data_IF_270789938446
#
_entry.id   IF_270789938446
#
_cell.length_a   1.000
_cell.length_b   1.000
_cell.length_c   1.000
_cell.angle_alpha   90.00
_cell.angle_beta   90.00
_cell.angle_gamma   90.00
#
_symmetry.space_group_name_H-M   'P 1'
#
loop_
_entity.id
_entity.type
_entity.pdbx_description
1 polymer ?
#
# COMPACT_ATOMS: atom_id res chain seq x y z
N UNK A 1 -3.02 -8.92 -20.43
CA UNK A 1 -3.40 -8.35 -19.08
C UNK A 1 -3.67 -9.71 -17.89
N UNK A 2 -3.12 -9.65 -16.68
CA UNK A 2 -3.25 -10.25 -15.91
C UNK A 2 -4.55 -10.68 -15.40
N UNK A 3 -5.21 -11.95 -15.43
CA UNK A 3 -6.34 -12.97 -15.07
C UNK A 3 -6.27 -12.18 -13.51
N UNK A 4 -7.59 -12.24 -13.38
CA UNK A 4 -8.11 -12.02 -11.61
C UNK A 4 -8.43 -13.38 -10.89
N UNK A 5 -7.74 -13.32 -10.37
CA UNK A 5 -8.39 -14.53 -9.24
C UNK A 5 -9.11 -14.38 -7.88
N UNK A 6 -10.28 -15.17 -7.44
CA UNK A 6 -11.51 -15.06 -6.34
C UNK A 6 -10.39 -13.65 -5.74
N UNK A 7 -9.76 -13.69 -4.88
CA UNK A 7 -9.49 -13.43 -3.87
C UNK A 7 -8.94 -11.63 -4.74
N UNK A 8 -8.41 -11.69 -6.26
CA UNK A 8 -8.45 -10.17 -6.74
C UNK A 8 -10.11 -9.76 -6.65
N UNK A 9 -10.74 -10.62 -7.26
CA UNK A 9 -12.50 -9.88 -7.69
C UNK A 9 -13.28 -10.21 -6.46
N UNK A 10 -12.91 -10.57 -5.10
CA UNK A 10 -13.68 -10.42 -3.64
C UNK A 10 -12.72 -8.66 -3.47
N UNK A 11 -11.84 -8.57 -3.35
CA UNK A 11 -11.32 -6.79 -3.21
C UNK A 11 -11.94 -5.91 -4.01
N UNK A 12 -12.04 -6.71 -5.36
CA UNK A 12 -12.19 -5.18 -6.45
C UNK A 12 -13.86 -5.28 -5.83
N UNK A 13 -14.92 -6.01 -5.59
CA UNK A 13 -16.38 -6.02 -5.23
C UNK A 13 -16.21 -5.18 -4.48
N UNK A 14 -15.87 -5.08 -2.98
CA UNK A 14 -15.42 -4.84 -1.96
C UNK A 14 -14.98 -3.00 -1.97
N UNK A 15 -14.17 -2.92 -2.92
CA UNK A 15 -13.68 -1.62 -2.86
C UNK A 15 -14.81 -0.87 -3.93
N UNK A 16 -15.41 -1.55 -4.61
CA UNK A 16 -16.63 -1.03 -5.43
C UNK A 16 -17.98 -0.41 -4.68
N UNK A 17 -17.97 -0.93 -3.44
CA UNK A 17 -18.85 -1.31 -2.78
C UNK A 17 -19.10 0.11 -1.47
N UNK A 18 -17.46 0.02 -1.17
CA UNK A 18 -17.30 0.70 -0.18
C UNK A 18 -16.51 2.49 -0.50
N UNK A 19 -16.22 2.49 -1.64
CA UNK A 19 -16.09 3.34 -2.41
C UNK A 19 -14.37 3.30 -2.21
N UNK A 20 -13.24 4.18 -2.23
CA UNK A 20 -11.66 4.00 -2.15
C UNK A 20 -12.04 4.40 -0.66
N UNK A 21 -11.07 3.50 -0.02
CA UNK A 21 -10.49 3.23 1.36
C UNK A 21 -10.56 4.75 2.11
N UNK A 22 -11.57 4.41 2.90
CA UNK A 22 -11.70 6.00 3.81
C UNK A 22 -11.55 5.78 5.63
N UNK A 23 -11.28 6.74 5.82
CA UNK A 23 -11.30 6.91 7.46
C UNK A 23 -12.35 6.11 7.96
N UNK A 24 -13.72 6.20 8.02
CA UNK A 24 -14.76 5.54 8.05
C UNK A 24 -15.24 4.17 7.97
N UNK A 25 -14.55 4.10 6.79
CA UNK A 25 -14.09 2.28 6.66
C UNK A 25 -13.00 1.44 7.71
N UNK A 26 -11.86 2.20 7.75
CA UNK A 26 -10.95 1.65 8.55
C UNK A 26 -11.18 1.71 10.05
N UNK A 27 -12.05 2.76 10.36
CA UNK A 27 -12.52 2.52 12.16
C UNK A 27 -13.75 1.28 12.28
N UNK A 28 -14.38 1.23 11.07
CA UNK A 28 -15.25 0.25 11.73
C UNK A 28 -14.94 -1.42 11.18
N UNK A 29 -13.57 -1.44 11.04
CA UNK A 29 -12.41 -2.45 10.73
C UNK A 29 -12.41 -3.11 12.57
N UNK A 30 -11.49 -4.46 12.64
CA UNK A 30 -11.05 -4.66 13.96
C UNK A 30 -9.58 -4.03 14.02
N UNK A 31 -8.51 -3.78 13.47
CA UNK A 31 -7.74 -2.57 13.58
C UNK A 31 -8.14 -1.35 14.29
N UNK A 32 -8.93 -0.68 13.19
CA UNK A 32 -9.46 0.67 13.26
C UNK A 32 -9.76 0.30 15.21
N UNK A 33 -10.53 -0.38 15.42
CA UNK A 33 -11.17 -0.26 16.76
C UNK A 33 -10.14 -0.06 18.10
N UNK A 34 -9.21 -1.38 17.70
CA UNK A 34 -7.85 -1.65 18.35
C UNK A 34 -7.10 -0.23 18.40
N UNK A 35 -6.80 0.44 17.13
CA UNK A 35 -5.92 1.97 17.71
C UNK A 35 -7.08 2.89 18.34
N UNK A 36 -8.51 2.81 18.26
CA UNK A 36 -9.09 3.38 19.25
C UNK A 36 -8.82 3.26 20.38
N UNK A 37 -8.94 2.09 20.98
CA UNK A 37 -8.95 1.88 22.48
C UNK A 37 -7.47 2.28 22.92
N UNK A 38 -6.72 1.96 22.59
CA UNK A 38 -5.06 2.36 22.60
C UNK A 38 -4.46 3.88 22.50
N UNK A 39 -5.74 4.78 22.07
CA UNK A 39 -5.78 6.00 21.81
C UNK A 39 -4.84 6.74 20.70
N UNK A 40 -4.44 5.83 19.93
CA UNK A 40 -4.05 6.04 18.55
C UNK A 40 -4.84 6.12 17.64
N UNK A 41 -6.18 6.41 17.99
CA UNK A 41 -7.24 6.87 16.79
C UNK A 41 -6.88 7.52 15.78
N UNK A 42 -6.05 8.94 15.90
CA UNK A 42 -5.78 9.71 14.82
C UNK A 42 -4.61 9.32 13.45
N UNK A 43 -4.06 7.85 14.16
CA UNK A 43 -3.65 7.35 13.11
C UNK A 43 -4.44 6.53 11.93
N UNK A 44 -5.49 6.55 12.04
CA UNK A 44 -6.72 5.80 11.41
C UNK A 44 -6.97 7.04 10.43
N UNK A 45 -6.70 7.85 10.70
CA UNK A 45 -6.90 9.00 9.35
C UNK A 45 -5.92 9.31 8.84
N UNK A 46 -4.61 9.21 9.30
CA UNK A 46 -3.48 9.25 8.15
C UNK A 46 -3.44 8.17 7.12
N UNK A 47 -3.49 6.96 7.90
CA UNK A 47 -3.49 5.58 6.70
C UNK A 47 -5.01 5.74 5.67
N UNK A 48 -5.65 6.29 5.79
CA UNK A 48 -6.78 6.63 5.11
C UNK A 48 -6.75 7.27 4.36
N UNK A 49 -5.65 7.89 4.16
CA UNK A 49 -5.54 9.24 3.04
C UNK A 49 -4.96 8.54 1.76
N UNK A 50 -5.25 8.51 0.70
CA UNK A 50 -4.85 8.24 -0.43
C UNK A 50 -3.60 9.10 -1.07
N UNK A 51 -3.02 8.64 -2.17
CA UNK A 51 -1.83 9.36 -2.93
C UNK A 51 -1.45 10.47 -2.11
N UNK A 52 -0.86 10.36 -0.90
CA UNK A 52 -0.51 11.29 0.32
C UNK A 52 1.19 11.28 0.21
N UNK A 53 1.76 10.29 -0.17
CA UNK A 53 3.37 10.16 -0.79
C UNK A 53 3.20 9.45 -1.67
N UNK A 54 4.13 9.75 -2.76
CA UNK A 54 4.50 9.25 -3.96
C UNK A 54 5.62 8.52 -4.09
N UNK A 55 5.68 7.80 -3.10
CA UNK A 55 7.30 6.69 -2.96
C UNK A 55 6.45 5.47 -3.30
N UNK A 56 7.63 4.33 -3.23
CA UNK A 56 7.16 2.98 -3.71
C UNK A 56 8.42 2.25 -3.05
N UNK A 57 7.98 2.07 -1.79
CA UNK A 57 8.89 1.56 -0.89
C UNK A 57 9.15 -0.31 -1.74
N UNK A 58 10.39 -0.88 -1.88
CA UNK A 58 11.12 -1.69 -2.56
C UNK A 58 11.55 -2.81 -1.67
N UNK A 59 10.92 -4.34 -0.90
CA UNK A 59 12.09 -4.96 -0.63
C UNK A 59 13.38 -5.79 -1.21
N UNK A 60 14.44 -5.35 -1.16
CA UNK A 60 15.28 -6.40 -1.86
C UNK A 60 16.80 -6.34 -0.84
N UNK A 61 17.32 -7.72 -1.13
CA UNK A 61 17.73 -8.04 -0.01
C UNK A 61 17.96 -8.36 1.70
N UNK A 62 16.51 -8.60 1.83
CA UNK A 62 15.64 -8.14 3.42
C UNK A 62 15.94 -6.72 3.67
N UNK A 63 16.10 -5.72 3.17
CA UNK A 63 15.94 -4.65 3.39
C UNK A 63 14.49 -3.84 2.42
N UNK A 64 14.11 -2.87 3.20
CA UNK A 64 13.29 -2.03 2.55
C UNK A 64 14.04 -0.87 2.21
N UNK A 65 14.50 -0.41 1.00
CA UNK A 65 14.90 0.62 0.27
C UNK A 65 13.63 1.65 -0.15
N UNK A 66 13.83 3.01 -0.02
CA UNK A 66 13.25 4.20 -0.93
C UNK A 66 14.10 3.84 -2.24
N UNK A 67 13.95 4.16 -3.50
CA UNK A 67 12.84 4.54 -4.38
C UNK A 67 12.70 4.16 -5.88
N UNK A 68 11.27 3.99 -5.94
CA UNK A 68 11.48 4.42 -7.81
C UNK A 68 10.33 5.58 -7.88
N UNK A 69 10.76 6.49 -8.59
CA UNK A 69 9.99 7.40 -9.46
C UNK A 69 8.37 6.21 -10.16
N UNK A 70 7.55 7.11 -9.59
CA UNK A 70 6.33 6.12 -10.62
C UNK A 70 6.39 6.24 -11.83
N UNK A 71 7.13 7.04 -12.82
CA UNK A 71 7.09 6.38 -13.85
C UNK A 71 8.24 5.18 -14.36
N UNK A 72 7.95 4.61 -15.14
CA UNK A 72 8.43 2.92 -15.28
C UNK A 72 10.09 3.79 -16.23
N UNK A 73 10.83 2.62 -15.74
CA UNK A 73 11.65 1.69 -16.91
C UNK A 73 12.39 0.89 -16.26
N UNK A 74 12.10 -0.55 -16.22
CA UNK A 74 12.81 -1.01 -15.50
C UNK A 74 14.12 -1.62 -16.33
N UNK A 75 15.03 -0.43 -15.83
CA UNK A 75 16.42 -1.13 -16.58
C UNK A 75 17.07 -2.87 -15.98
N UNK A 76 17.17 -3.26 -16.37
CA UNK A 76 18.07 -4.48 -16.12
C UNK A 76 19.75 -4.50 -15.57
N UNK A 77 20.47 -4.76 -14.69
CA UNK A 77 21.71 -4.30 -13.91
C UNK A 77 22.62 -4.16 -14.74
N UNK A 78 23.47 -3.34 -14.50
CA UNK A 78 24.87 -3.80 -14.92
C UNK A 78 25.92 -3.73 -13.75
N UNK A 79 26.26 -4.72 -13.34
CA UNK A 79 27.77 -5.01 -12.40
C UNK A 79 28.76 -4.20 -12.61
N UNK A 80 29.20 -3.23 -12.34
CA UNK A 80 30.67 -3.21 -12.88
C UNK A 80 31.54 -3.80 -12.06
N UNK A 81 31.72 -4.51 -13.04
CA UNK A 81 33.29 -5.72 -12.32
C UNK A 81 34.48 -4.23 -12.43
N UNK A 82 35.12 -3.80 -11.10
CA UNK A 82 36.72 -2.86 -11.43
C UNK A 82 37.57 -4.10 -10.93
N UNK A 83 38.47 -4.05 -11.81
CA UNK A 83 39.88 -4.48 -11.77
C UNK A 83 40.59 -3.57 -11.54
#
# INVERSE_FOLDING_TARGET
MAELGDGAVAALALAREHGPVSTRFLRETAAGRALDKIGQGGDVKLCGAVDSIPEVPVLRDRQITGVEPASGKSTAGAKKKTR
#
